data_IF_138919525897
#
_entry.id   IF_138919525897
#
_cell.length_a   1.000
_cell.length_b   1.000
_cell.length_c   1.000
_cell.angle_alpha   90.00
_cell.angle_beta   90.00
_cell.angle_gamma   90.00
#
_symmetry.space_group_name_H-M   'P 1'
#
loop_
_entity.id
_entity.type
_entity.pdbx_description
1 polymer ?
#
# COMPACT_ATOMS: atom_id res chain seq x y z
N UNK A 1 0.44 3.45 -2.47
CA UNK A 1 0.47 2.20 -3.31
C UNK A 1 1.72 1.78 -2.59
N UNK A 2 1.87 0.55 -2.12
CA UNK A 2 2.43 -0.47 -1.91
C UNK A 2 3.41 -1.00 -2.95
N UNK A 3 4.73 -1.12 -3.56
CA UNK A 3 5.10 -1.79 -4.75
C UNK A 3 6.74 -2.68 -4.21
N UNK A 4 6.22 -4.09 -4.29
CA UNK A 4 7.18 -4.86 -3.62
C UNK A 4 8.25 -5.31 -4.66
N UNK A 5 9.67 -5.13 -4.90
CA UNK A 5 10.33 -4.81 -5.87
C UNK A 5 10.83 -6.53 -6.01
N UNK A 6 11.06 -7.33 -4.96
CA UNK A 6 11.30 -8.34 -4.84
C UNK A 6 10.61 -10.03 -4.77
N UNK A 7 9.22 -9.03 -5.33
CA UNK A 7 8.17 -10.52 -5.81
C UNK A 7 6.79 -10.36 -5.19
N UNK A 8 6.03 -10.59 -6.23
CA UNK A 8 4.56 -9.96 -6.01
C UNK A 8 3.47 -11.41 -5.46
N UNK A 9 3.96 -12.45 -5.23
CA UNK A 9 3.33 -13.55 -4.59
C UNK A 9 3.83 -14.46 -4.44
N UNK A 10 3.76 -15.38 -3.84
CA UNK A 10 4.88 -16.62 -2.98
C UNK A 10 5.11 -17.65 -3.96
N UNK A 11 5.30 -17.46 -5.15
CA UNK A 11 6.11 -18.60 -6.30
C UNK A 11 6.81 -18.02 -7.07
N UNK A 12 7.17 -16.47 -7.15
CA UNK A 12 7.80 -15.89 -7.52
C UNK A 12 9.42 -15.61 -6.87
N UNK A 13 9.78 -16.06 -6.00
CA UNK A 13 10.86 -16.29 -5.49
C UNK A 13 12.18 -16.91 -6.45
N UNK A 14 13.37 -16.42 -6.34
CA UNK A 14 14.88 -17.32 -6.97
C UNK A 14 14.43 -18.49 -6.71
N UNK A 15 14.52 -19.60 -8.01
CA UNK A 15 14.07 -20.79 -7.83
C UNK A 15 12.74 -21.45 -7.65
N UNK A 16 11.70 -20.69 -7.52
CA UNK A 16 10.23 -21.43 -7.37
C UNK A 16 9.38 -21.40 -8.83
N UNK A 17 8.44 -21.91 -9.38
CA UNK A 17 7.87 -22.61 -10.58
C UNK A 17 7.27 -20.85 -11.67
N UNK A 18 7.27 -19.96 -10.98
CA UNK A 18 6.87 -18.52 -11.23
C UNK A 18 7.95 -17.44 -11.09
N UNK A 19 9.46 -17.87 -10.94
CA UNK A 19 10.05 -17.01 -10.37
C UNK A 19 10.38 -16.27 -12.41
N UNK A 20 9.48 -15.26 -12.72
CA UNK A 20 9.96 -14.27 -13.48
C UNK A 20 10.47 -12.85 -13.33
N UNK A 21 11.93 -12.46 -13.24
CA UNK A 21 12.55 -11.57 -12.49
C UNK A 21 12.33 -10.34 -14.17
N UNK A 22 11.96 -10.39 -14.95
CA UNK A 22 12.08 -9.85 -16.11
C UNK A 22 10.37 -9.09 -15.63
N UNK A 23 9.94 -10.05 -16.19
CA UNK A 23 8.45 -9.69 -15.81
C UNK A 23 7.72 -8.88 -14.78
N UNK A 24 8.37 -9.20 -13.39
CA UNK A 24 8.47 -8.40 -12.28
C UNK A 24 8.87 -6.88 -12.53
N UNK A 25 9.94 -6.69 -13.05
CA UNK A 25 10.62 -5.30 -13.00
C UNK A 25 9.40 -4.63 -14.13
N UNK A 26 8.77 -5.13 -15.34
CA UNK A 26 8.55 -4.38 -15.90
C UNK A 26 6.62 -4.48 -15.42
N UNK A 27 6.06 -5.29 -14.47
CA UNK A 27 5.41 -4.70 -13.53
C UNK A 27 5.48 -3.58 -13.16
N UNK A 28 6.23 -3.35 -12.12
CA UNK A 28 6.92 -2.37 -11.41
C UNK A 28 6.93 -1.01 -11.80
N UNK A 29 7.57 -0.82 -12.83
CA UNK A 29 7.13 0.28 -13.83
C UNK A 29 6.35 0.49 -13.99
N UNK A 30 5.23 -0.62 -14.35
CA UNK A 30 3.95 -0.07 -15.19
C UNK A 30 3.12 0.68 -13.92
N UNK A 31 2.83 0.22 -12.96
CA UNK A 31 2.22 0.36 -11.33
C UNK A 31 3.05 1.49 -11.18
N UNK A 32 4.15 2.09 -11.19
CA UNK A 32 4.93 3.40 -10.98
C UNK A 32 4.14 4.45 -11.51
N UNK A 33 4.68 4.13 -13.33
CA UNK A 33 3.72 5.06 -14.45
C UNK A 33 1.83 5.31 -14.05
N UNK A 34 1.49 4.38 -13.49
CA UNK A 34 0.31 4.23 -13.32
C UNK A 34 -0.72 4.67 -11.81
N UNK A 35 0.68 5.00 -11.12
CA UNK A 35 0.03 5.50 -10.06
C UNK A 35 -0.73 7.08 -10.25
N UNK A 36 -1.08 7.19 -9.37
CA UNK A 36 -2.71 8.10 -9.48
C UNK A 36 -1.99 9.38 -8.65
N UNK A 37 -2.52 11.14 -8.90
CA UNK A 37 -1.14 11.87 -8.60
C UNK A 37 -1.71 12.14 -6.91
N UNK A 38 -2.86 11.17 -6.73
CA UNK A 38 -3.73 11.73 -4.90
C UNK A 38 -3.32 10.37 -4.27
N UNK A 39 -2.28 9.25 -4.59
CA UNK A 39 -1.83 7.93 -4.07
C UNK A 39 0.00 8.39 -4.09
N UNK A 40 0.10 8.23 -2.50
CA UNK A 40 1.45 7.89 -2.59
C UNK A 40 2.58 6.78 -3.11
N UNK A 41 3.55 6.60 -3.37
CA UNK A 41 4.19 5.68 -3.96
C UNK A 41 5.19 4.79 -3.16
N UNK A 42 5.35 3.75 -2.73
CA UNK A 42 6.23 3.24 -1.83
C UNK A 42 6.99 2.29 -2.41
N UNK A 43 8.03 1.95 -2.73
CA UNK A 43 8.99 1.15 -3.41
C UNK A 43 9.64 0.40 -2.39
N UNK A 44 9.67 -0.61 -2.44
CA UNK A 44 9.92 -1.74 -1.18
C UNK A 44 11.01 -2.81 -1.72
N UNK A 45 12.22 -3.18 -1.50
CA UNK A 45 13.15 -3.60 -1.43
C UNK A 45 13.21 -5.09 -0.93
N UNK A 46 12.12 -5.81 -0.76
CA UNK A 46 11.54 -7.12 -0.16
C UNK A 46 10.49 -7.56 -0.80
N UNK A 47 10.49 -8.73 -0.68
CA UNK A 47 8.99 -9.72 -1.13
C UNK A 47 8.02 -9.40 -0.82
N UNK A 48 6.62 -9.42 -1.21
CA UNK A 48 5.16 -9.89 -0.40
C UNK A 48 5.07 -10.16 0.43
N UNK A 49 5.41 -11.26 0.77
CA UNK A 49 5.69 -12.17 2.27
C UNK A 49 6.36 -11.19 2.98
N UNK A 50 7.63 -11.12 3.01
CA UNK A 50 8.48 -10.35 3.87
C UNK A 50 7.85 -9.50 4.67
N UNK A 51 8.83 -9.52 6.05
CA UNK A 51 8.02 -9.09 7.58
C UNK A 51 8.28 -7.29 6.89
N UNK A 52 9.07 -6.98 6.35
CA UNK A 52 9.47 -5.67 5.67
C UNK A 52 7.76 -4.98 5.12
N UNK A 53 7.22 -5.36 3.84
CA UNK A 53 6.17 -5.81 3.33
C UNK A 53 5.18 -5.27 4.54
N UNK A 54 5.16 -6.06 5.40
CA UNK A 54 3.91 -6.25 6.18
C UNK A 54 4.07 -5.10 7.04
N UNK A 55 5.10 -4.72 7.90
CA UNK A 55 5.07 -3.53 8.30
C UNK A 55 5.18 -2.62 7.62
N UNK A 56 5.15 -2.34 6.45
CA UNK A 56 5.30 -0.88 6.16
C UNK A 56 3.99 -0.80 5.61
N UNK A 57 2.77 -1.16 5.32
CA UNK A 57 1.37 -1.90 5.45
C UNK A 57 0.92 -1.36 6.43
N UNK A 58 1.44 -1.95 7.57
CA UNK A 58 0.98 -1.12 8.78
C UNK A 58 0.69 -0.37 9.57
N UNK A 59 2.39 0.81 9.48
CA UNK A 59 2.93 1.69 9.35
C UNK A 59 2.04 3.06 8.54
N UNK A 60 1.56 2.52 7.35
CA UNK A 60 0.68 3.24 6.78
C UNK A 60 -0.73 3.90 6.87
N UNK A 61 -1.24 2.29 7.46
CA UNK A 61 -2.30 2.27 8.21
C UNK A 61 -2.81 3.02 9.00
N UNK A 62 -1.84 2.90 10.21
CA UNK A 62 -1.49 3.56 11.56
C UNK A 62 -1.27 5.31 11.36
N UNK A 63 -0.81 5.45 10.52
CA UNK A 63 -1.43 6.73 10.08
C UNK A 63 -2.56 7.54 9.54
N UNK A 64 -2.92 6.41 8.93
CA UNK A 64 -4.44 6.96 8.28
C UNK A 64 -5.45 7.09 9.81
N UNK A 65 -5.37 5.64 10.35
CA UNK A 65 -5.92 5.97 11.39
C UNK A 65 -5.45 6.80 12.99
N UNK A 66 -4.75 7.30 12.69
CA UNK A 66 -4.06 8.25 13.74
C UNK A 66 -5.24 9.55 14.13
N UNK A 67 -4.97 9.93 13.42
CA UNK A 67 -5.97 11.20 13.03
C UNK A 67 -7.83 10.81 13.73
N UNK A 68 -8.40 9.67 13.51
CA UNK A 68 -9.79 9.44 14.06
C UNK A 68 -9.76 9.19 15.71
N UNK A 69 -8.45 8.65 15.94
CA UNK A 69 -8.84 8.80 17.68
C UNK A 69 -8.46 9.55 18.67
N UNK A 70 -8.32 11.13 17.78
CA UNK A 70 -8.95 12.15 18.29
C UNK A 70 -10.29 12.69 18.74
N UNK A 71 -11.07 12.78 19.88
CA UNK A 71 -12.32 13.11 19.56
C UNK A 71 -12.24 14.09 18.92
N UNK A 72 -11.58 15.12 18.56
CA UNK A 72 -12.25 16.35 17.96
C UNK A 72 -11.95 16.27 16.59
N UNK A 73 -11.42 15.14 15.64
CA UNK A 73 -11.69 14.61 14.47
C UNK A 73 -12.67 14.32 14.09
N UNK A 74 -13.09 13.08 14.77
CA UNK A 74 -14.51 12.46 14.51
C UNK A 74 -15.44 13.72 14.33
N UNK A 75 -15.46 14.67 15.37
CA UNK A 75 -16.51 15.53 15.68
C UNK A 75 -16.44 16.36 14.47
N UNK A 76 -15.43 17.07 13.95
CA UNK A 76 -15.09 17.65 12.49
C UNK A 76 -15.58 16.86 11.24
N UNK A 77 -15.03 15.12 11.45
CA UNK A 77 -15.77 15.02 10.04
C UNK A 77 -17.10 14.86 10.28
N UNK A 78 -18.00 14.37 11.28
CA UNK A 78 -19.40 14.59 11.19
C UNK A 78 -19.81 16.27 10.97
N UNK A 79 -19.13 17.23 11.16
CA UNK A 79 -19.86 18.53 10.62
C UNK A 79 -19.45 19.22 8.89
N UNK A 80 -18.63 18.17 8.44
CA UNK A 80 -18.20 18.41 7.19
C UNK A 80 -19.13 17.62 6.40
N UNK A 81 -19.55 16.64 6.62
CA UNK A 81 -20.45 15.81 5.80
C UNK A 81 -21.52 15.38 6.62
N UNK A 82 -22.85 16.65 7.04
CA UNK A 82 -23.77 15.84 7.87
C UNK A 82 -24.23 14.94 7.33
N UNK A 83 -24.88 13.85 7.71
CA UNK A 83 -25.84 13.03 7.77
C UNK A 83 -27.35 13.23 7.33
N UNK A 84 -27.69 13.37 6.43
CA UNK A 84 -28.94 13.88 5.81
C UNK A 84 -29.87 12.80 6.67
N UNK A 85 -30.41 12.78 7.59
CA UNK A 85 -31.39 12.08 8.02
C UNK A 85 -32.99 11.60 7.05
N UNK A 86 -32.41 10.77 6.28
CA UNK A 86 -33.88 10.38 5.60
C UNK A 86 -34.79 9.74 6.58
#
# INVERSE_FOLDING_TARGET
MLVPTGGCGEWDRPSADLYDPDGLVAFCVAMEGCTPDNTELHKLECHINDAAFADKALEIFDDWVAPWNCKEAVNDACKKHPLHHV
#
